data_IF_616199708356
#
_entry.id   IF_616199708356
#
_cell.length_a   1.000
_cell.length_b   1.000
_cell.length_c   1.000
_cell.angle_alpha   90.00
_cell.angle_beta   90.00
_cell.angle_gamma   90.00
#
_symmetry.space_group_name_H-M   'P 1'
#
loop_
_entity.id
_entity.type
_entity.pdbx_description
1 polymer ?
#
# COMPACT_ATOMS: atom_id res chain seq x y z
N UNK A 1 10.18 -8.10 1.80
CA UNK A 1 9.68 -8.44 0.44
C UNK A 1 10.47 -7.12 -0.34
N UNK A 2 10.69 -7.30 -1.58
CA UNK A 2 11.78 -6.75 -2.52
C UNK A 2 11.15 -5.91 -3.09
N UNK A 3 11.10 -4.26 -3.28
CA UNK A 3 10.78 -3.18 -4.28
C UNK A 3 11.36 -3.80 -5.80
N UNK A 4 10.36 -4.16 -6.18
CA UNK A 4 10.22 -4.12 -8.02
C UNK A 4 11.06 -2.79 -8.48
N UNK A 5 10.81 -2.06 -8.19
CA UNK A 5 11.40 -0.78 -8.88
C UNK A 5 12.89 -0.14 -8.27
N UNK A 6 13.08 -0.43 -7.16
CA UNK A 6 14.91 -0.15 -7.03
C UNK A 6 15.22 -1.66 -5.83
N UNK A 7 14.65 -2.29 -5.98
CA UNK A 7 15.19 -3.59 -5.89
C UNK A 7 15.52 -3.93 -4.25
N UNK A 8 15.40 -2.94 -3.30
CA UNK A 8 15.86 -3.09 -1.74
C UNK A 8 14.62 -3.82 -1.27
N UNK A 9 15.35 -4.49 0.01
CA UNK A 9 14.68 -4.90 1.19
C UNK A 9 13.63 -4.35 1.63
N UNK A 10 12.60 -4.45 1.13
CA UNK A 10 11.21 -3.39 2.50
C UNK A 10 10.39 -4.50 2.95
N UNK A 11 10.37 -4.02 4.40
CA UNK A 11 9.19 -4.31 5.30
C UNK A 11 8.40 -3.50 6.18
N UNK A 12 8.10 -2.41 4.93
CA UNK A 12 6.83 -1.65 5.56
C UNK A 12 7.08 -0.48 3.91
N UNK A 13 5.59 -0.36 3.65
CA UNK A 13 5.28 0.48 2.95
C UNK A 13 4.56 2.02 3.42
N UNK A 14 5.10 2.90 2.57
CA UNK A 14 4.56 4.34 2.93
C UNK A 14 3.02 4.82 2.49
N UNK A 15 2.04 5.00 3.38
CA UNK A 15 0.97 5.85 2.45
C UNK A 15 0.72 7.12 3.23
N UNK A 16 -0.05 7.37 2.77
CA UNK A 16 -0.89 9.00 2.65
C UNK A 16 -2.30 9.03 3.52
N UNK A 17 -2.50 9.21 4.49
CA UNK A 17 -3.70 9.14 5.34
C UNK A 17 -4.29 10.33 5.09
N UNK A 18 -5.52 10.78 5.44
CA UNK A 18 -5.90 11.86 5.27
C UNK A 18 -6.79 12.05 7.10
N UNK A 19 -5.96 13.13 7.47
CA UNK A 19 -6.82 12.92 9.09
C UNK A 19 -8.32 13.84 9.08
N UNK A 20 -8.99 14.10 9.91
CA UNK A 20 -10.04 14.39 10.35
C UNK A 20 -10.32 16.51 9.92
N UNK A 21 -9.16 16.55 9.91
CA UNK A 21 -9.17 18.23 9.72
C UNK A 21 -8.46 18.31 8.02
N UNK A 22 -8.72 17.27 7.24
CA UNK A 22 -8.08 16.92 6.17
C UNK A 22 -6.55 17.47 6.01
N UNK A 23 -5.64 17.43 6.70
CA UNK A 23 -4.21 17.08 6.55
C UNK A 23 -3.84 15.78 6.14
N UNK A 24 -3.27 15.95 4.85
CA UNK A 24 -2.55 14.84 4.63
C UNK A 24 -0.98 14.34 5.34
N UNK A 25 -1.19 13.28 6.13
CA UNK A 25 -0.20 12.67 6.63
C UNK A 25 0.50 11.38 6.36
N UNK A 26 1.82 11.30 5.91
CA UNK A 26 2.70 9.94 5.47
C UNK A 26 2.95 9.31 6.58
N UNK A 27 2.48 7.85 6.67
CA UNK A 27 2.56 7.42 7.57
C UNK A 27 3.23 5.76 7.20
N UNK A 28 4.23 5.05 7.93
CA UNK A 28 4.36 4.02 7.80
C UNK A 28 3.78 2.77 7.97
N UNK A 29 3.00 1.65 7.28
CA UNK A 29 2.46 0.53 7.51
C UNK A 29 3.30 -0.83 7.34
N UNK A 30 3.15 -1.57 8.46
CA UNK A 30 4.00 -3.32 7.90
C UNK A 30 3.21 -3.89 6.81
N UNK A 31 4.02 -5.04 6.52
CA UNK A 31 3.49 -5.29 5.20
C UNK A 31 3.49 -6.95 5.59
N UNK A 32 2.52 -7.82 5.59
CA UNK A 32 2.51 -9.22 5.48
C UNK A 32 2.92 -10.37 4.47
N UNK A 33 4.02 -10.83 4.33
CA UNK A 33 4.08 -11.36 3.07
C UNK A 33 3.33 -13.54 3.23
N UNK A 34 3.00 -13.19 2.26
CA UNK A 34 1.95 -14.53 2.50
C UNK A 34 2.76 -15.71 1.34
N UNK A 35 2.29 -16.75 1.76
CA UNK A 35 3.26 -18.16 0.87
C UNK A 35 2.96 -17.81 -0.68
N UNK A 36 2.20 -17.36 -1.29
CA UNK A 36 1.85 -17.39 -2.94
C UNK A 36 3.11 -16.24 -3.42
N UNK A 37 3.62 -15.39 -2.61
CA UNK A 37 4.53 -14.16 -3.04
C UNK A 37 3.84 -13.12 -3.22
N UNK A 38 2.44 -13.30 -2.10
CA UNK A 38 1.43 -11.63 -2.25
C UNK A 38 1.99 -11.12 -0.82
N UNK A 39 1.85 -9.86 -0.77
CA UNK A 39 1.75 -9.10 0.27
C UNK A 39 -0.08 -8.31 0.68
N UNK A 40 0.35 -8.75 1.19
CA UNK A 40 -1.11 -8.12 2.68
C UNK A 40 -0.58 -7.07 3.69
N UNK A 41 -1.63 -6.07 3.30
CA UNK A 41 -1.40 -4.90 4.32
C UNK A 41 -2.99 -4.75 4.43
N UNK A 42 -3.30 -3.67 5.99
CA UNK A 42 -4.43 -3.99 6.20
C UNK A 42 -4.56 -2.33 7.28
N UNK A 43 -4.99 -1.44 6.55
CA UNK A 43 -5.13 0.13 6.69
C UNK A 43 -6.71 0.52 7.05
N UNK A 44 -7.00 1.77 8.02
CA UNK A 44 -7.85 2.16 7.98
C UNK A 44 -8.48 3.29 7.12
N UNK A 45 -10.23 3.33 7.05
CA UNK A 45 -10.43 4.16 5.99
C UNK A 45 -9.86 5.63 5.75
N UNK A 46 -9.42 6.06 6.88
CA UNK A 46 -9.32 7.26 6.98
C UNK A 46 -7.69 7.34 6.00
N UNK A 47 -7.43 5.77 5.22
CA UNK A 47 -6.74 5.96 4.04
C UNK A 47 -6.96 6.52 2.09
N UNK A 48 -8.29 6.17 2.33
CA UNK A 48 -8.98 6.21 1.21
C UNK A 48 -9.76 7.50 1.22
N UNK A 49 -10.42 8.36 2.26
CA UNK A 49 -11.57 9.11 2.71
C UNK A 49 -12.64 8.01 2.38
N UNK A 50 -13.21 9.08 2.98
CA UNK A 50 -14.87 8.15 2.39
C UNK A 50 -15.65 7.85 1.06
N UNK A 51 -14.51 8.81 0.14
CA UNK A 51 -14.93 8.98 -1.45
C UNK A 51 -13.61 8.14 -2.01
N UNK A 52 -12.41 8.27 -2.01
CA UNK A 52 -11.91 7.48 -2.80
C UNK A 52 -11.63 6.03 -3.27
N UNK A 53 -11.84 5.45 -4.38
CA UNK A 53 -11.78 4.24 -4.82
C UNK A 53 -10.56 3.65 -4.77
N UNK A 54 -10.52 2.48 -5.22
CA UNK A 54 -8.94 1.45 -4.95
C UNK A 54 -8.25 1.98 -5.76
N UNK A 55 -8.22 2.26 -6.71
CA UNK A 55 -7.07 2.88 -7.95
C UNK A 55 -6.32 3.81 -7.26
N UNK A 56 -7.00 5.24 -6.94
CA UNK A 56 -6.26 5.97 -6.00
C UNK A 56 -5.65 5.92 -5.48
N UNK A 57 -5.89 5.24 -3.91
CA UNK A 57 -5.56 4.54 -3.12
C UNK A 57 -4.04 3.58 -3.54
N UNK A 58 -3.97 2.85 -4.62
CA UNK A 58 -3.18 2.57 -5.28
C UNK A 58 -1.79 2.84 -5.44
N UNK A 59 -2.10 4.34 -6.40
CA UNK A 59 -0.89 5.10 -6.55
C UNK A 59 -0.55 6.14 -5.30
N UNK A 60 -1.02 5.91 -4.29
CA UNK A 60 -0.18 6.57 -3.09
C UNK A 60 0.57 5.67 -2.57
N UNK A 61 0.61 4.50 -2.24
CA UNK A 61 1.27 3.66 -1.91
C UNK A 61 2.78 3.78 -2.21
N UNK A 62 3.98 3.65 -1.67
CA UNK A 62 5.41 4.35 -1.95
C UNK A 62 6.38 3.42 -1.48
N UNK A 63 7.06 2.75 -1.66
CA UNK A 63 8.26 2.44 -1.29
C UNK A 63 8.72 3.42 -0.18
N UNK A 64 9.63 3.07 1.32
CA UNK A 64 10.05 3.94 2.05
C UNK A 64 11.41 4.06 1.46
N UNK A 65 12.72 3.33 0.44
CA UNK A 65 13.31 3.69 -0.22
C UNK A 65 13.98 4.10 -1.37
N UNK A 66 13.07 4.50 -2.35
CA UNK A 66 13.01 5.04 -3.53
C UNK A 66 11.76 6.04 -4.26
N UNK A 67 10.47 5.80 -2.63
CA UNK A 67 9.59 6.94 -3.03
C UNK A 67 8.62 6.27 -4.10
N UNK A 68 8.58 5.18 -5.01
CA UNK A 68 7.85 4.81 -6.20
C UNK A 68 7.27 3.84 -5.58
N UNK A 69 6.05 3.79 -6.11
CA UNK A 69 5.18 2.32 -6.01
C UNK A 69 5.64 0.71 -6.48
N UNK A 70 6.23 0.04 -5.52
CA UNK A 70 7.18 -1.19 -5.71
C UNK A 70 6.56 -2.03 -6.39
N UNK A 71 4.93 -1.98 -6.36
CA UNK A 71 4.46 -3.23 -7.33
C UNK A 71 3.34 -2.81 -8.49
N UNK A 72 3.14 -3.47 -9.47
CA UNK A 72 2.59 -3.31 -10.32
C UNK A 72 1.33 -4.20 -10.70
N UNK A 73 0.91 -5.34 -10.29
CA UNK A 73 -0.39 -5.47 -9.96
C UNK A 73 -1.03 -5.55 -8.58
N UNK A 74 -1.79 -5.28 -8.52
CA UNK A 74 -2.80 -5.01 -7.10
C UNK A 74 -4.34 -5.67 -7.28
N UNK A 75 -4.60 -6.00 -6.03
CA UNK A 75 -6.18 -5.99 -5.73
C UNK A 75 -6.45 -4.96 -4.57
N UNK A 76 -7.02 -3.99 -4.28
CA UNK A 76 -7.31 -3.13 -3.26
C UNK A 76 -9.11 -3.61 -2.87
N UNK A 77 -9.27 -3.95 -1.88
CA UNK A 77 -10.55 -4.48 -1.03
C UNK A 77 -10.99 -3.24 0.04
N UNK A 78 -11.95 -2.28 -0.34
CA UNK A 78 -12.09 -1.52 0.45
C UNK A 78 -13.32 -1.90 1.00
N UNK A 79 -13.81 -2.20 2.18
CA UNK A 79 -14.99 -2.23 3.08
C UNK A 79 -14.85 -1.48 4.73
N UNK A 80 -14.89 -1.76 5.57
CA UNK A 80 -14.83 -1.59 6.88
C UNK A 80 -13.34 -1.34 7.26
N UNK A 81 -12.60 -1.98 6.75
CA UNK A 81 -11.01 -1.86 6.61
C UNK A 81 -10.56 -1.96 5.51
N UNK A 82 -9.32 -1.35 4.84
CA UNK A 82 -8.59 -0.93 3.50
C UNK A 82 -8.34 -2.27 3.47
N UNK A 83 -8.02 -3.27 3.08
CA UNK A 83 -7.15 -4.50 2.63
C UNK A 83 -6.76 -4.31 1.47
N UNK A 84 -5.04 -3.90 1.47
CA UNK A 84 -4.13 -4.18 -0.10
C UNK A 84 -3.93 -5.86 -0.38
N UNK A 85 -4.25 -6.34 -1.37
CA UNK A 85 -3.09 -7.69 -1.51
C UNK A 85 -2.60 -6.97 -2.67
N UNK A 86 -0.90 -7.17 -2.54
CA UNK A 86 -0.39 -7.03 -4.02
C UNK A 86 0.43 -8.16 -4.44
N UNK A 87 0.67 -8.61 -5.39
CA UNK A 87 1.20 -10.15 -6.20
C UNK A 87 2.51 -9.53 -6.99
N UNK A 88 3.34 -10.35 -6.37
CA UNK A 88 4.91 -9.91 -7.19
C UNK A 88 4.42 -10.53 -8.88
N UNK A 89 4.96 -9.40 -9.71
CA UNK A 89 5.27 -10.02 -10.83
C UNK A 89 6.21 -11.90 -10.73
N UNK A 90 5.00 -12.88 -11.28
CA UNK A 90 5.45 -14.01 -11.22
C UNK A 90 6.24 -14.27 -12.73
N UNK A 91 7.75 -14.44 -12.21
CA UNK A 91 8.86 -14.79 -13.20
C UNK A 91 8.66 -16.16 -14.28
#
# INVERSE_FOLDING_TARGET
MKCEKCGAEIKQLIISISDAYGSDCSISVDITECEKNAVVFETDKSWTGYEQDGEDANQDIRCPICGKNPFQNDEIQIFNIVRVVKFKKAK
#
